data_IF_140279677602
#
_entry.id   IF_140279677602
#
_cell.length_a   1.000
_cell.length_b   1.000
_cell.length_c   1.000
_cell.angle_alpha   90.00
_cell.angle_beta   90.00
_cell.angle_gamma   90.00
#
_symmetry.space_group_name_H-M   'P 1'
#
loop_
_entity.id
_entity.type
_entity.pdbx_description
1 polymer ?
#
# COMPACT_ATOMS: atom_id res chain seq x y z
N UNK A 1 19.95 -16.68 7.47
CA UNK A 1 19.92 -15.48 7.86
C UNK A 1 18.58 -14.99 7.12
N UNK A 2 17.71 -14.89 7.35
CA UNK A 2 17.02 -13.79 6.55
C UNK A 2 17.02 -12.88 5.77
N UNK A 3 17.41 -13.06 4.58
CA UNK A 3 17.59 -11.17 4.10
C UNK A 3 15.80 -10.89 3.22
N UNK A 4 15.08 -11.00 4.15
CA UNK A 4 13.63 -9.86 3.70
C UNK A 4 13.67 -8.61 3.24
N UNK A 5 13.44 -8.71 1.86
CA UNK A 5 13.25 -7.24 1.65
C UNK A 5 12.02 -6.63 2.12
N UNK A 6 12.93 -5.05 2.23
CA UNK A 6 12.00 -4.32 3.45
C UNK A 6 10.81 -3.51 2.29
N UNK A 7 9.54 -3.20 2.21
CA UNK A 7 8.85 -2.89 2.14
C UNK A 7 7.81 -1.68 2.70
N UNK A 8 8.10 -0.58 2.43
CA UNK A 8 7.37 0.33 3.17
C UNK A 8 6.26 0.95 1.96
N UNK A 9 4.89 0.70 3.15
CA UNK A 9 3.58 1.11 2.18
C UNK A 9 2.89 2.46 3.41
N UNK A 10 1.84 3.21 2.66
CA UNK A 10 0.95 3.91 3.35
C UNK A 10 -0.04 3.83 2.37
N UNK A 11 -1.21 3.70 3.15
CA UNK A 11 -2.55 3.40 3.25
C UNK A 11 -3.71 4.96 3.08
N UNK A 12 -3.89 5.19 2.49
CA UNK A 12 -4.68 6.97 2.86
C UNK A 12 -6.00 6.38 2.40
N UNK A 13 -6.76 6.19 3.11
CA UNK A 13 -8.11 5.64 2.94
C UNK A 13 -8.79 6.25 4.35
N UNK A 14 -10.32 6.81 4.05
CA UNK A 14 -11.52 7.51 5.02
C UNK A 14 -11.72 6.29 6.16
N UNK A 15 -11.88 6.38 6.95
CA UNK A 15 -12.47 5.67 8.13
C UNK A 15 -13.22 4.41 7.99
N UNK A 16 -14.38 4.97 6.96
CA UNK A 16 -15.28 4.13 6.41
C UNK A 16 -14.92 3.17 5.25
N UNK A 17 -13.86 3.63 4.83
CA UNK A 17 -13.19 2.70 3.77
C UNK A 17 -12.64 1.72 4.01
N UNK A 18 -11.68 1.87 5.17
CA UNK A 18 -10.94 1.00 6.11
C UNK A 18 -11.82 -0.36 6.32
N UNK A 19 -12.90 -0.54 6.72
CA UNK A 19 -13.89 -1.72 6.97
C UNK A 19 -14.52 -2.58 5.59
N UNK A 20 -14.00 -1.79 4.42
CA UNK A 20 -14.59 -2.21 2.89
C UNK A 20 -14.28 -3.52 2.56
N UNK A 21 -14.69 -4.06 1.87
CA UNK A 21 -14.00 -5.68 1.71
C UNK A 21 -12.58 -5.32 0.70
N UNK A 22 -12.89 -4.42 0.24
CA UNK A 22 -11.59 -4.15 -0.81
C UNK A 22 -10.45 -4.17 0.06
N UNK A 23 -10.62 -3.20 0.99
CA UNK A 23 -9.23 -2.71 2.05
C UNK A 23 -8.51 -3.94 2.53
N UNK A 24 -10.10 -4.59 3.51
CA UNK A 24 -9.72 -5.98 4.15
C UNK A 24 -8.68 -6.69 3.29
N UNK A 25 -9.13 -7.12 2.30
CA UNK A 25 -8.89 -7.68 0.85
C UNK A 25 -7.45 -7.37 0.56
N UNK A 26 -6.83 -6.27 0.79
CA UNK A 26 -5.60 -5.36 0.33
C UNK A 26 -4.78 -6.04 1.40
N UNK A 27 -5.30 -6.21 2.92
CA UNK A 27 -4.67 -6.28 3.99
C UNK A 27 -4.29 -7.18 4.47
N UNK A 28 -5.19 -8.56 3.85
CA UNK A 28 -4.99 -10.14 4.18
C UNK A 28 -3.47 -10.25 2.94
N UNK A 29 -3.82 -9.71 1.59
CA UNK A 29 -3.18 -10.09 0.94
C UNK A 29 -2.08 -9.63 1.01
N UNK A 30 -1.39 -8.45 1.74
CA UNK A 30 -0.11 -7.83 2.30
C UNK A 30 0.46 -9.33 3.15
N UNK A 31 -0.18 -9.41 4.09
CA UNK A 31 0.18 -10.25 5.28
C UNK A 31 0.11 -12.08 4.33
N UNK A 32 -0.37 -12.20 3.24
CA UNK A 32 0.66 -13.47 2.72
C UNK A 32 1.57 -13.73 2.11
N UNK A 33 2.14 -11.92 2.15
CA UNK A 33 4.03 -12.03 1.70
C UNK A 33 4.81 -11.74 2.78
N UNK A 34 4.43 -11.93 4.29
CA UNK A 34 4.91 -11.64 5.50
C UNK A 34 6.19 -12.48 5.34
N UNK A 35 6.37 -13.78 4.85
CA UNK A 35 7.64 -14.63 4.83
C UNK A 35 8.55 -13.67 4.21
N UNK A 36 8.08 -13.36 2.84
CA UNK A 36 8.72 -12.67 1.75
C UNK A 36 8.93 -11.12 1.65
N UNK A 37 8.43 -10.42 2.76
CA UNK A 37 8.94 -8.88 2.72
C UNK A 37 8.94 -8.75 4.14
N UNK A 38 9.54 -7.55 4.73
CA UNK A 38 9.32 -7.31 6.27
C UNK A 38 8.75 -5.95 5.43
N UNK A 39 7.44 -6.11 5.99
CA UNK A 39 6.29 -4.89 5.48
C UNK A 39 5.84 -4.16 6.79
N UNK A 40 6.61 -3.03 6.09
CA UNK A 40 6.09 -1.33 6.97
C UNK A 40 5.06 -1.10 6.25
N UNK A 41 3.69 -0.87 7.27
CA UNK A 41 2.78 -0.32 6.42
C UNK A 41 1.84 0.48 7.31
N UNK A 42 2.03 1.98 7.05
CA UNK A 42 1.57 3.24 7.28
C UNK A 42 -0.05 3.01 7.27
N UNK A 43 -1.28 3.41 7.76
CA UNK A 43 -2.39 4.07 7.93
C UNK A 43 -2.62 4.79 8.10
N UNK A 44 -3.06 6.01 7.21
CA UNK A 44 -3.28 7.35 7.47
C UNK A 44 -4.87 8.26 6.89
N UNK A 45 -5.50 8.43 7.31
CA UNK A 45 -6.74 9.13 7.47
C UNK A 45 -6.83 10.69 6.43
N UNK A 46 -6.78 10.76 5.52
CA UNK A 46 -7.02 12.19 5.13
C UNK A 46 -7.40 13.50 6.15
N UNK A 47 -8.37 12.77 7.15
CA UNK A 47 -8.98 14.14 7.45
C UNK A 47 -8.11 14.43 8.46
N UNK A 48 -6.98 13.58 9.27
CA UNK A 48 -5.79 13.71 10.57
C UNK A 48 -4.48 14.21 9.27
N UNK A 49 -4.37 14.07 8.18
CA UNK A 49 -3.44 14.09 7.58
C UNK A 49 -2.93 14.33 6.30
N UNK A 50 -3.95 15.63 6.17
CA UNK A 50 -4.71 16.46 4.35
C UNK A 50 -3.19 16.82 3.81
N UNK A 51 -2.16 16.91 4.78
CA UNK A 51 -0.85 17.42 3.84
C UNK A 51 -0.15 15.56 2.65
N UNK A 52 -0.72 14.45 3.33
CA UNK A 52 0.15 12.99 2.61
C UNK A 52 -1.08 13.67 1.36
N UNK A 53 -2.29 14.23 0.79
CA UNK A 53 -2.74 14.37 -0.11
C UNK A 53 -1.67 15.21 -1.13
N UNK A 54 -1.24 16.32 -0.74
CA UNK A 54 -0.71 17.31 -1.70
C UNK A 54 0.76 16.67 -1.58
N UNK A 55 1.13 16.01 -0.89
CA UNK A 55 2.72 15.74 -0.70
C UNK A 55 2.89 14.37 -1.83
N UNK A 56 1.77 13.98 -2.35
CA UNK A 56 1.98 12.23 -2.94
C UNK A 56 0.64 12.68 -4.16
N UNK A 57 0.49 13.92 -3.95
CA UNK A 57 -0.42 14.32 -5.09
C UNK A 57 -1.85 13.49 -6.06
N UNK A 58 -2.53 12.94 -4.84
CA UNK A 58 -3.42 12.34 -4.97
C UNK A 58 -4.72 12.54 -4.99
N UNK A 59 -5.35 12.14 -5.99
CA UNK A 59 -6.08 12.60 -6.87
C UNK A 59 -7.62 11.84 -6.67
N UNK A 60 -7.56 10.81 -5.72
CA UNK A 60 -8.64 9.59 -5.59
C UNK A 60 -8.28 9.19 -3.91
N UNK A 61 -8.34 8.59 -3.37
CA UNK A 61 -8.78 7.52 -2.65
C UNK A 61 -9.66 6.65 -1.88
N UNK A 62 -9.48 5.40 -1.66
CA UNK A 62 -8.41 5.01 -0.86
C UNK A 62 -7.14 4.90 -2.24
N UNK A 63 -6.16 4.87 -1.63
CA UNK A 63 -4.76 5.24 -2.15
C UNK A 63 -3.84 4.34 -1.67
N UNK A 64 -2.59 3.28 -1.78
CA UNK A 64 -1.40 2.79 -1.77
C UNK A 64 -0.73 3.42 -1.94
N UNK A 65 0.58 3.76 -1.58
CA UNK A 65 1.59 4.28 -1.73
C UNK A 65 3.28 2.85 -1.43
N UNK A 66 3.80 2.95 -2.47
CA UNK A 66 4.90 1.98 -2.27
C UNK A 66 5.99 3.33 -1.96
N UNK A 67 6.70 3.76 -0.70
CA UNK A 67 7.56 4.39 -0.80
C UNK A 67 8.98 3.28 -0.65
N UNK A 68 9.23 2.74 -0.17
CA UNK A 68 10.47 1.63 -0.52
C UNK A 68 10.15 0.29 -0.38
N UNK A 69 10.94 -0.29 -1.45
CA UNK A 69 12.34 0.08 -2.37
C UNK A 69 11.70 0.92 -3.66
N UNK A 70 12.62 2.05 -4.08
CA UNK A 70 12.34 2.98 -4.67
C UNK A 70 12.08 1.95 -6.22
N UNK A 71 11.90 2.80 -7.71
CA UNK A 71 10.81 4.20 -7.06
C UNK A 71 9.75 4.07 -6.68
N UNK A 72 9.26 4.99 -6.16
CA UNK A 72 7.56 5.12 -5.51
C UNK A 72 6.70 5.21 -6.36
N UNK A 73 5.69 4.26 -6.01
CA UNK A 73 4.60 3.93 -7.16
C UNK A 73 3.39 4.15 -6.27
N UNK A 74 1.91 4.63 -6.95
CA UNK A 74 0.95 4.79 -6.41
C UNK A 74 0.26 4.44 -6.89
N UNK A 75 -1.07 3.48 -6.30
CA UNK A 75 -2.06 2.95 -6.44
C UNK A 75 -3.62 3.67 -6.30
N UNK A 76 -4.29 4.03 -6.70
CA UNK A 76 -5.45 5.01 -6.41
C UNK A 76 -6.75 4.53 -7.31
N UNK A 77 -7.90 4.36 -5.88
CA UNK A 77 -9.22 4.08 -6.30
C UNK A 77 -9.82 2.81 -6.04
N UNK A 78 -10.30 2.64 -6.92
CA UNK A 78 -11.22 1.06 -6.87
C UNK A 78 -10.43 0.15 -6.92
N UNK A 79 -8.91 0.08 -7.64
CA UNK A 79 -8.31 -1.14 -8.52
C UNK A 79 -6.85 -1.78 -7.37
N UNK A 80 -7.63 -0.94 -6.38
CA UNK A 80 -6.37 -1.27 -5.59
C UNK A 80 -5.72 -2.32 -5.20
N UNK A 81 -6.81 -3.44 -5.34
CA UNK A 81 -6.07 -4.81 -4.64
C UNK A 81 -6.10 -5.64 -5.79
N UNK A 82 -6.58 -5.11 -7.28
CA UNK A 82 -5.87 -5.97 -8.53
C UNK A 82 -4.31 -5.37 -8.86
N UNK A 83 -4.27 -4.15 -8.77
CA UNK A 83 -3.22 -3.95 -8.91
C UNK A 83 -1.82 -4.36 -8.01
N UNK A 84 -2.41 -4.45 -6.50
CA UNK A 84 -1.43 -5.03 -5.91
C UNK A 84 -0.98 -6.44 -5.98
N UNK A 85 -2.20 -7.28 -6.90
CA UNK A 85 -1.86 -8.28 -7.06
C UNK A 85 -0.53 -8.11 -8.64
N UNK A 86 -0.92 -7.39 -9.11
CA UNK A 86 0.10 -7.42 -10.72
C UNK A 86 1.48 -6.76 -9.32
N UNK A 87 1.63 -6.22 -9.21
CA UNK A 87 2.74 -5.50 -8.22
C UNK A 87 3.91 -5.96 -7.36
N UNK A 88 2.83 -6.90 -6.87
CA UNK A 88 3.39 -7.83 -5.42
C UNK A 88 4.73 -8.81 -5.71
N UNK A 89 3.91 -9.52 -6.58
CA UNK A 89 5.57 -10.17 -7.01
C UNK A 89 6.19 -9.71 -7.93
N UNK A 90 6.20 -8.93 -8.65
CA UNK A 90 7.20 -8.32 -9.19
C UNK A 90 8.00 -8.06 -8.20
N UNK A 91 7.74 -7.06 -7.32
CA UNK A 91 8.31 -6.38 -6.25
C UNK A 91 9.64 -7.53 -5.40
N UNK A 92 8.90 -8.57 -5.33
CA UNK A 92 9.09 -9.51 -4.92
C UNK A 92 10.55 -9.88 -5.70
N UNK A 93 10.33 -10.44 -7.60
CA UNK A 93 11.42 -10.85 -7.91
C UNK A 93 12.67 -9.49 -8.37
N UNK A 94 12.50 -8.45 -7.99
CA UNK A 94 13.16 -7.14 -8.30
C UNK A 94 13.53 -7.08 -7.34
N UNK A 95 15.16 -7.21 -7.12
CA UNK A 95 15.98 -7.66 -6.04
C UNK A 95 17.14 -7.46 -6.20
#
# INVERSE_FOLDING_TARGET
MDDKKELKLILVAARNQLSSSDIKSVLAYLESYDCEFEISLQISEPTEQPELLELHRLVAIPALIKVSPGPKQIFAGSNIFSQLQKWLPRWKQEG
#
